data_IF_024875418506
#
_entry.id   IF_024875418506
#
_cell.length_a   1.000
_cell.length_b   1.000
_cell.length_c   1.000
_cell.angle_alpha   90.00
_cell.angle_beta   90.00
_cell.angle_gamma   90.00
#
_symmetry.space_group_name_H-M   'P 1'
#
loop_
_entity.id
_entity.type
_entity.pdbx_description
1 polymer ?
#
# COMPACT_ATOMS: atom_id res chain seq x y z
N UNK A 1 -4.20 13.69 13.34
CA UNK A 1 -4.71 12.81 12.02
C UNK A 1 -4.65 14.07 11.30
N UNK A 2 -3.70 13.04 9.91
CA UNK A 2 -3.32 13.71 8.56
C UNK A 2 -4.90 12.63 7.90
N UNK A 3 -5.40 13.71 6.90
CA UNK A 3 -6.10 13.34 6.26
C UNK A 3 -6.12 12.04 5.37
N UNK A 4 -6.17 10.70 5.49
CA UNK A 4 -5.76 9.60 4.54
C UNK A 4 -6.81 9.99 3.62
N UNK A 5 -6.29 10.18 2.18
CA UNK A 5 -7.41 10.25 1.52
C UNK A 5 -8.55 9.65 0.84
N UNK A 6 -7.98 8.35 1.54
CA UNK A 6 -9.04 7.12 1.18
C UNK A 6 -8.97 6.53 2.19
N UNK A 7 -10.19 6.07 3.04
CA UNK A 7 -10.14 4.61 4.07
C UNK A 7 -9.61 3.52 3.84
N UNK A 8 -8.94 2.63 4.30
CA UNK A 8 -8.75 1.32 3.80
C UNK A 8 -9.86 0.73 4.09
N UNK A 9 -10.54 -0.39 3.46
CA UNK A 9 -11.65 -1.07 2.83
C UNK A 9 -11.49 -2.44 2.54
N UNK A 10 -11.93 -3.67 2.86
CA UNK A 10 -11.50 -4.85 1.90
C UNK A 10 -11.83 -4.58 0.50
N UNK A 11 -12.94 -4.19 0.14
CA UNK A 11 -13.49 -3.77 -1.87
C UNK A 11 -11.61 -2.93 -1.79
N UNK A 12 -11.30 -1.73 -1.24
CA UNK A 12 -10.57 -0.78 -1.98
C UNK A 12 -9.19 -2.21 -1.79
N UNK A 13 -9.25 -2.69 -1.13
CA UNK A 13 -7.61 -3.67 -1.07
C UNK A 13 -7.80 -4.90 -1.85
N UNK A 14 -9.07 -5.29 -2.30
CA UNK A 14 -9.23 -5.95 -3.43
C UNK A 14 -9.85 -5.90 -4.94
N UNK A 15 -9.39 -4.65 -5.19
CA UNK A 15 -9.60 -4.19 -6.73
C UNK A 15 -7.68 -3.61 -6.65
N UNK A 16 -7.15 -3.44 -5.80
CA UNK A 16 -5.93 -3.15 -5.47
C UNK A 16 -5.44 -4.54 -6.44
N UNK A 17 -5.77 -5.65 -5.73
CA UNK A 17 -5.00 -7.21 -6.26
C UNK A 17 -5.47 -7.23 -7.63
N UNK A 18 -6.73 -7.43 -7.88
CA UNK A 18 -7.51 -7.43 -9.09
C UNK A 18 -7.02 -6.32 -10.21
N UNK A 19 -5.61 -5.51 -9.88
CA UNK A 19 -5.30 -4.83 -10.90
C UNK A 19 -5.65 -3.53 -11.13
N UNK A 20 -6.91 -3.15 -10.66
CA UNK A 20 -7.94 -1.76 -10.89
C UNK A 20 -8.02 -0.27 -10.70
N UNK A 21 -6.36 -0.28 -9.69
CA UNK A 21 -5.57 1.06 -9.51
C UNK A 21 -4.41 1.28 -10.44
N UNK A 22 -3.91 2.30 -10.94
CA UNK A 22 -3.04 2.80 -10.89
C UNK A 22 -1.83 2.31 -9.89
N UNK A 23 -0.52 2.34 -10.23
CA UNK A 23 0.65 1.87 -9.43
C UNK A 23 1.09 3.12 -8.73
N UNK A 24 0.95 4.14 -8.76
CA UNK A 24 0.75 5.75 -8.24
C UNK A 24 -0.11 5.92 -7.24
N UNK A 25 -1.22 5.27 -7.50
CA UNK A 25 -2.52 5.50 -6.18
C UNK A 25 -1.95 4.78 -4.99
N UNK A 26 -1.54 3.21 -5.84
CA UNK A 26 -1.50 1.95 -4.65
C UNK A 26 0.27 2.73 -3.87
N UNK A 27 1.05 3.44 -4.36
CA UNK A 27 1.89 3.66 -3.76
C UNK A 27 1.54 4.77 -2.73
N UNK A 28 0.80 5.74 -3.28
CA UNK A 28 0.37 7.08 -2.20
C UNK A 28 0.14 6.52 -0.75
N UNK A 29 -0.95 5.61 -1.25
CA UNK A 29 -1.92 4.65 -0.04
C UNK A 29 -1.03 4.12 1.03
N UNK A 30 0.16 3.77 0.80
CA UNK A 30 1.41 3.53 1.43
C UNK A 30 2.06 4.31 1.97
N UNK A 31 2.59 5.56 1.11
CA UNK A 31 3.59 6.67 1.20
C UNK A 31 2.99 7.49 2.43
N UNK A 32 1.54 7.59 2.27
CA UNK A 32 0.56 8.42 3.37
C UNK A 32 0.99 7.99 4.73
N UNK A 33 0.70 6.56 4.91
CA UNK A 33 0.61 5.58 6.49
C UNK A 33 2.25 5.03 6.19
N UNK A 34 3.27 5.21 6.25
CA UNK A 34 4.38 5.63 5.83
C UNK A 34 5.17 7.27 6.69
N UNK A 35 3.68 7.90 6.51
CA UNK A 35 4.16 9.07 7.07
C UNK A 35 5.34 10.01 5.71
N UNK A 36 5.21 9.43 4.77
CA UNK A 36 5.94 10.77 3.52
C UNK A 36 4.83 11.43 2.81
N UNK A 37 5.18 12.69 2.84
CA UNK A 37 4.11 13.87 2.38
C UNK A 37 4.32 14.28 1.25
N UNK A 38 3.74 15.23 0.69
CA UNK A 38 3.65 15.38 -0.75
C UNK A 38 4.56 16.83 -0.57
N UNK A 39 5.13 17.42 -1.19
CA UNK A 39 5.80 19.14 -1.18
C UNK A 39 4.91 19.73 -1.63
N UNK A 40 4.60 19.43 -2.80
CA UNK A 40 3.24 20.03 -3.21
C UNK A 40 2.24 19.43 -4.15
N UNK A 41 1.09 19.67 -4.71
CA UNK A 41 0.32 19.44 -5.71
C UNK A 41 1.70 19.03 -7.17
N UNK A 42 1.65 17.94 -7.45
CA UNK A 42 2.24 17.49 -8.33
C UNK A 42 3.93 17.24 -8.03
N UNK A 43 4.13 17.56 -7.02
CA UNK A 43 6.16 17.40 -6.44
C UNK A 43 6.36 16.08 -6.24
N UNK A 44 7.54 15.41 -6.14
CA UNK A 44 7.99 14.69 -5.57
C UNK A 44 7.17 14.16 -3.66
N UNK A 45 6.99 13.13 -3.17
CA UNK A 45 6.54 13.20 -1.96
C UNK A 45 8.15 12.55 -1.36
N UNK A 46 8.09 13.35 -0.48
CA UNK A 46 9.68 13.38 0.69
C UNK A 46 9.80 12.64 2.37
N UNK A 47 10.02 12.34 2.70
CA UNK A 47 10.17 11.73 4.30
C UNK A 47 9.40 12.64 4.80
N UNK A 48 8.49 12.72 5.46
CA UNK A 48 8.03 13.39 6.59
C UNK A 48 8.82 13.33 7.83
N UNK A 49 8.41 14.12 9.45
CA UNK A 49 8.87 14.05 10.20
C UNK A 49 7.69 12.80 10.78
N UNK A 50 6.97 11.90 10.08
CA UNK A 50 6.61 10.50 10.74
C UNK A 50 7.21 9.37 9.86
N UNK A 51 7.70 9.75 9.37
CA UNK A 51 8.56 8.57 8.65
C UNK A 51 9.58 7.79 9.42
N UNK A 52 9.48 6.42 9.48
CA UNK A 52 10.31 5.78 10.05
C UNK A 52 11.88 5.98 9.86
N UNK A 53 13.23 6.55 10.80
CA UNK A 53 14.05 6.79 10.39
C UNK A 53 14.95 5.92 9.50
N UNK A 54 14.85 4.83 9.37
CA UNK A 54 15.21 3.78 8.85
C UNK A 54 14.99 3.58 7.33
N UNK A 55 13.72 4.52 7.02
CA UNK A 55 13.31 4.63 5.91
C UNK A 55 13.49 6.09 4.90
N UNK A 56 13.31 6.86 6.03
CA UNK A 56 13.83 8.60 5.63
C UNK A 56 15.44 8.28 5.46
N UNK A 57 16.30 7.74 5.89
CA UNK A 57 17.40 8.09 5.37
C UNK A 57 18.01 6.76 4.33
N UNK A 58 17.12 5.84 4.15
CA UNK A 58 17.43 4.70 2.53
C UNK A 58 16.43 5.62 1.45
N UNK A 59 15.52 5.94 1.90
CA UNK A 59 14.67 6.62 0.75
C UNK A 59 13.74 8.13 1.49
N UNK A 60 14.98 9.12 1.29
CA UNK A 60 13.93 10.60 1.71
C UNK A 60 13.59 11.15 0.35
N UNK A 61 13.27 10.67 -0.40
CA UNK A 61 12.04 10.77 -1.64
C UNK A 61 11.58 9.28 -1.53
N UNK A 62 9.90 9.56 -1.52
CA UNK A 62 9.16 8.50 -1.72
C UNK A 62 9.20 7.47 -2.80
N UNK A 63 9.68 6.14 -2.71
CA UNK A 63 10.23 4.89 -3.84
C UNK A 63 9.20 4.80 -4.04
N UNK A 64 9.37 4.04 -5.45
CA UNK A 64 8.17 3.00 -6.52
C UNK A 64 7.92 1.76 -6.05
N UNK A 65 7.40 1.46 -5.10
CA UNK A 65 7.12 0.29 -4.40
C UNK A 65 6.75 -0.60 -5.44
N UNK A 66 5.71 -0.64 -6.08
CA UNK A 66 5.50 -1.22 -7.08
C UNK A 66 6.44 -1.54 -8.45
N UNK A 67 7.34 -0.73 -9.21
CA UNK A 67 8.21 -0.57 -9.92
C UNK A 67 9.50 -0.97 -9.56
N UNK A 68 9.83 -0.75 -8.50
CA UNK A 68 10.96 -1.05 -8.20
C UNK A 68 11.18 -2.21 -7.05
N UNK A 69 12.21 -3.24 -6.97
CA UNK A 69 12.17 -4.56 -6.23
C UNK A 69 12.74 -4.03 -5.15
N UNK A 70 13.75 -3.17 -5.08
CA UNK A 70 14.35 -2.68 -3.64
C UNK A 70 13.56 -2.52 -3.11
N UNK A 71 12.39 -1.76 -2.97
CA UNK A 71 11.54 -0.45 -2.02
C UNK A 71 10.36 -1.62 -1.47
N UNK A 72 9.82 -3.01 -2.52
CA UNK A 72 8.89 -3.82 -2.11
C UNK A 72 9.73 -4.73 -1.03
N UNK A 73 10.91 -5.27 -1.42
CA UNK A 73 11.76 -6.20 0.22
C UNK A 73 11.78 -5.69 0.48
N UNK A 74 12.11 -4.36 1.02
CA UNK A 74 11.66 -3.11 2.18
C UNK A 74 10.50 -2.96 2.75
N UNK A 75 9.57 -3.29 2.24
CA UNK A 75 8.19 -3.27 2.44
C UNK A 75 8.06 -4.38 3.35
N UNK A 76 8.11 -5.14 2.44
CA UNK A 76 7.91 -6.74 2.98
C UNK A 76 8.51 -7.35 4.39
N UNK A 77 9.35 -6.31 4.80
CA UNK A 77 10.91 -6.95 6.02
C UNK A 77 10.16 -5.37 7.41
N UNK A 78 9.66 -4.92 6.70
CA UNK A 78 8.98 -3.91 7.92
C UNK A 78 7.34 -4.79 8.53
N UNK A 79 6.91 -5.69 7.81
CA UNK A 79 5.47 -6.25 8.21
C UNK A 79 6.28 -7.57 9.22
N UNK A 80 5.48 -6.60 10.49
CA UNK A 80 5.59 -7.73 11.78
C UNK A 80 5.11 -9.27 11.51
N UNK A 81 5.99 -10.20 12.31
CA UNK A 81 5.68 -11.55 12.08
C UNK A 81 4.25 -12.03 12.55
N UNK A 82 3.19 -11.13 13.29
CA UNK A 82 2.03 -11.53 12.79
C UNK A 82 0.70 -10.64 11.93
N UNK A 83 1.18 -10.23 11.42
CA UNK A 83 0.65 -9.23 10.20
C UNK A 83 1.41 -9.94 8.86
N UNK A 84 1.86 -11.11 8.75
CA UNK A 84 2.56 -11.61 7.37
C UNK A 84 1.35 -11.91 6.32
N UNK A 85 0.22 -13.02 7.36
CA UNK A 85 -1.16 -13.92 7.12
C UNK A 85 -2.35 -12.85 6.24
N UNK A 86 -2.49 -11.65 7.11
CA UNK A 86 -3.12 -10.94 7.32
C UNK A 86 -4.35 -10.91 5.55
N UNK A 87 -3.19 -11.11 4.44
CA UNK A 87 -4.34 -11.31 3.64
C UNK A 87 -5.01 -12.46 3.11
N UNK A 88 -4.53 -13.83 3.88
CA UNK A 88 -5.58 -15.03 3.62
C UNK A 88 -6.44 -14.86 4.80
N UNK A 89 -6.04 -13.88 5.99
CA UNK A 89 -7.15 -14.27 7.44
C UNK A 89 -8.15 -13.03 7.14
N UNK A 90 -7.79 -11.61 6.50
CA UNK A 90 -9.11 -10.95 6.04
C UNK A 90 -9.52 -10.52 4.69
N UNK A 91 -8.65 -11.27 3.75
CA UNK A 91 -9.48 -11.15 2.05
C UNK A 91 -9.72 -12.39 1.82
N UNK A 92 -9.01 -13.25 2.41
CA UNK A 92 -9.35 -14.80 1.76
C UNK A 92 -8.41 -14.95 0.31
N UNK A 93 -7.12 -13.78 0.35
CA UNK A 93 -6.38 -13.97 -0.80
C UNK A 93 -5.04 -15.18 -0.71
N UNK A 94 -5.51 -16.28 -1.21
CA UNK A 94 -4.51 -17.60 -1.57
C UNK A 94 -3.28 -17.26 -2.53
N UNK A 95 -3.43 -16.09 -3.53
CA UNK A 95 -2.54 -16.13 -4.18
C UNK A 95 -2.89 -15.82 -5.68
N UNK A 96 -2.10 -15.52 -6.58
CA UNK A 96 -2.49 -15.18 -8.02
C UNK A 96 -2.20 -16.47 -9.20
N UNK A 97 -3.60 -16.96 -9.51
CA UNK A 97 -3.04 -18.19 -10.35
C UNK A 97 -1.94 -18.40 -11.51
N UNK A 98 -1.13 -19.37 -11.27
CA UNK A 98 -0.25 -19.42 -12.27
C UNK A 98 -0.12 -18.34 -13.56
N UNK A 99 -1.15 -18.62 -14.46
CA UNK A 99 -1.01 -17.27 -15.59
C UNK A 99 -1.27 -15.45 -14.76
N UNK A 100 -1.58 -15.67 -13.52
CA UNK A 100 -1.44 -14.04 -13.29
C UNK A 100 -0.62 -13.54 -12.30
N UNK A 101 0.18 -14.39 -12.12
CA UNK A 101 1.26 -14.06 -11.17
C UNK A 101 2.90 -13.74 -12.21
N UNK A 102 3.10 -12.26 -12.34
CA UNK A 102 4.05 -11.18 -12.43
C UNK A 102 4.00 -10.53 -11.31
N UNK A 103 5.53 -10.08 -11.52
CA UNK A 103 6.57 -9.22 -10.29
C UNK A 103 5.42 -8.18 -10.03
N UNK A 104 4.94 -7.35 -10.64
CA UNK A 104 3.77 -6.08 -10.60
C UNK A 104 2.79 -6.20 -9.46
N UNK A 105 1.93 -7.50 -9.69
CA UNK A 105 0.88 -8.35 -9.21
C UNK A 105 1.42 -8.77 -8.18
N UNK A 106 2.51 -9.05 -7.59
CA UNK A 106 3.15 -9.83 -6.46
C UNK A 106 3.67 -8.80 -5.78
N UNK A 107 4.22 -8.06 -6.41
CA UNK A 107 4.49 -5.92 -5.18
C UNK A 107 3.08 -5.53 -4.70
N UNK A 108 1.94 -5.36 -5.75
CA UNK A 108 0.84 -5.16 -5.43
C UNK A 108 -0.10 -5.90 -3.88
N UNK A 109 0.36 -7.34 -4.10
CA UNK A 109 0.00 -7.92 -3.27
C UNK A 109 0.91 -7.54 -1.68
N UNK A 110 2.31 -7.17 -1.76
CA UNK A 110 3.18 -6.73 -0.53
C UNK A 110 2.69 -5.39 -0.40
N UNK A 111 2.25 -4.60 -0.94
CA UNK A 111 1.36 -3.30 -0.53
C UNK A 111 0.52 -3.57 0.23
N UNK A 112 -1.02 -4.79 -0.32
CA UNK A 112 -1.72 -4.92 0.22
C UNK A 112 -1.56 -5.45 1.55
N UNK A 113 -0.64 -6.26 1.53
CA UNK A 113 -0.15 -6.92 2.78
C UNK A 113 0.43 -5.85 4.05
N UNK A 114 1.17 -4.66 3.59
CA UNK A 114 1.96 -3.94 4.22
C UNK A 114 0.25 -2.60 4.98
N UNK A 115 -0.82 -2.49 3.97
CA UNK A 115 -1.54 -1.65 4.79
C UNK A 115 -2.60 -2.17 5.26
N UNK A 116 -3.00 -3.83 5.51
CA UNK A 116 -3.79 -4.48 6.55
C UNK A 116 -2.63 -4.40 7.54
N UNK A 117 -1.91 -4.71 7.87
CA UNK A 117 -0.32 -4.87 8.70
C UNK A 117 -0.52 -3.47 9.65
N UNK A 118 -0.24 -2.08 8.90
CA UNK A 118 -0.58 -1.14 9.35
C UNK A 118 -1.57 -0.94 10.36
N UNK A 119 -2.76 -0.91 9.15
CA UNK A 119 -4.60 -0.59 10.04
C UNK A 119 -4.46 -2.04 11.47
N UNK A 120 -4.06 -3.03 11.09
CA UNK A 120 -4.08 -3.82 12.61
C UNK A 120 -2.72 -3.40 13.46
N UNK A 121 -1.70 -2.89 13.10
CA UNK A 121 -0.57 -1.87 14.32
C UNK A 121 -1.62 -0.70 14.90
N UNK A 122 -2.67 -0.09 14.41
CA UNK A 122 -3.20 0.75 14.34
C UNK A 122 -4.45 0.32 15.58
N UNK A 123 -4.46 -1.15 15.87
CA UNK A 123 -5.88 -1.57 16.53
C UNK A 123 -6.81 -1.20 15.52
N UNK A 124 -7.05 -1.02 14.42
CA UNK A 124 -8.53 -0.64 13.92
C UNK A 124 -8.81 -1.84 13.21
N UNK A 125 -10.05 -2.13 13.08
CA UNK A 125 -10.95 -3.18 12.12
C UNK A 125 -10.82 -2.79 10.98
N UNK A 126 -10.37 -4.01 9.51
CA UNK A 126 -11.06 -3.22 8.43
C UNK A 126 -12.37 -4.04 7.93
N UNK A 127 -12.37 -2.16 7.43
CA UNK A 127 -13.89 -2.01 7.27
C UNK A 127 -14.16 -3.13 5.85
N UNK A 128 -15.35 -3.45 5.75
CA UNK A 128 -15.99 -3.97 4.45
C UNK A 128 -16.05 -3.02 3.16
N UNK A 129 -16.74 -2.30 3.32
CA UNK A 129 -16.68 -1.07 2.04
C UNK A 129 -16.17 0.03 2.65
N UNK A 130 -15.71 1.15 1.57
CA UNK A 130 -15.01 2.29 2.07
C UNK A 130 -15.92 3.26 0.74
N UNK A 131 -14.85 4.44 1.01
CA UNK A 131 -14.54 5.54 -0.44
C UNK A 131 -13.43 4.53 -1.21
N UNK A 132 -14.38 4.57 -2.22
CA UNK A 132 -13.18 4.64 -3.47
C UNK A 132 -13.25 5.81 -4.79
N UNK A 133 -11.49 5.78 -4.84
CA UNK A 133 -11.47 6.83 -5.81
C UNK A 133 -11.96 6.83 -7.33
N UNK A 134 -12.60 7.36 -7.67
CA UNK A 134 -13.42 7.61 -8.64
C UNK A 134 -12.43 6.79 -10.45
N UNK A 135 -12.80 6.06 -11.06
CA UNK A 135 -11.95 5.50 -11.97
C UNK A 135 -11.82 6.79 -12.89
N UNK A 136 -10.65 7.20 -13.43
CA UNK A 136 -10.69 8.21 -14.35
C UNK A 136 -11.51 6.78 -15.81
N UNK A 137 -12.61 7.94 -16.03
CA UNK A 137 -13.67 6.57 -17.15
C UNK A 137 -12.40 6.32 -18.61
N UNK A 138 -12.97 4.89 -18.54
CA UNK A 138 -12.70 4.21 -19.55
C UNK A 138 -13.26 5.24 -20.70
N UNK A 139 -12.55 5.98 -21.46
CA UNK A 139 -12.85 6.60 -22.25
C UNK A 139 -12.98 5.48 -23.92
#
# INVERSE_FOLDING_TARGET
MHPDTFPLSADLLRRILDDEFSDRFVCELVWQRLGYRPESAGQPWSAGPQTPQEWAEAYPLAPELIAERPASVRLTRSIAAPYKQLLKEQLGFAGYRIGELHPRRTRRATAVNWLLAWLAGCGEPLPQNGALPQQPGAL
#
